data_IF_967547436453
#
_entry.id   IF_967547436453
#
_cell.length_a   1.000
_cell.length_b   1.000
_cell.length_c   1.000
_cell.angle_alpha   90.00
_cell.angle_beta   90.00
_cell.angle_gamma   90.00
#
_symmetry.space_group_name_H-M   'P 1'
#
loop_
_entity.id
_entity.type
_entity.pdbx_description
1 polymer ?
#
# COMPACT_ATOMS: atom_id res chain seq x y z
N UNK A 1 12.74 2.37 -3.60
CA UNK A 1 11.47 2.18 -4.99
C UNK A 1 11.49 3.23 -6.04
N UNK A 2 11.99 2.43 -7.12
CA UNK A 2 12.72 3.44 -8.50
C UNK A 2 11.28 3.80 -9.26
N UNK A 3 11.22 4.70 -9.65
CA UNK A 3 10.17 4.79 -10.73
C UNK A 3 9.56 3.89 -11.39
N UNK A 4 10.18 3.04 -11.92
CA UNK A 4 10.13 1.72 -12.86
C UNK A 4 9.60 0.84 -12.39
N UNK A 5 10.15 0.49 -10.86
CA UNK A 5 9.26 -0.63 -9.92
C UNK A 5 8.20 0.37 -9.43
N UNK A 6 7.55 1.58 -8.89
CA UNK A 6 6.42 1.61 -8.53
C UNK A 6 5.21 1.55 -9.89
N UNK A 7 5.88 2.14 -11.04
CA UNK A 7 4.84 1.74 -11.90
C UNK A 7 4.38 0.80 -12.60
N UNK A 8 5.51 -0.53 -12.08
CA UNK A 8 4.96 -1.76 -12.16
C UNK A 8 3.72 -2.56 -11.07
N UNK A 9 3.95 -1.90 -9.92
CA UNK A 9 3.43 -2.25 -8.69
C UNK A 9 1.84 -1.64 -9.15
N UNK A 10 2.25 -0.19 -9.75
CA UNK A 10 0.20 0.01 -10.33
C UNK A 10 -0.02 -0.31 -11.20
N UNK A 11 0.46 -1.07 -12.37
CA UNK A 11 0.02 -1.90 -13.18
C UNK A 11 -0.59 -3.20 -12.66
N UNK A 12 -0.10 -3.60 -11.37
CA UNK A 12 -0.41 -4.61 -10.59
C UNK A 12 -1.92 -4.38 -10.06
N UNK A 13 -1.42 -3.20 -9.50
CA UNK A 13 -2.72 -2.87 -8.71
C UNK A 13 -3.69 -2.54 -9.41
N UNK A 14 -3.95 -2.16 -10.49
CA UNK A 14 -5.16 -1.96 -11.53
C UNK A 14 -6.01 -3.02 -11.58
N UNK A 15 -5.65 -4.21 -11.32
CA UNK A 15 -6.50 -5.51 -11.16
C UNK A 15 -7.01 -5.66 -9.90
N UNK A 16 -6.45 -5.49 -8.63
CA UNK A 16 -7.16 -5.22 -7.73
C UNK A 16 -7.89 -4.71 -7.04
N UNK A 17 -9.07 -4.95 -6.37
CA UNK A 17 -9.95 -4.77 -5.57
C UNK A 17 -10.28 -4.15 -4.03
N UNK A 18 -10.37 -3.24 -3.42
CA UNK A 18 -9.71 -2.65 -2.27
C UNK A 18 -10.24 -4.13 -1.55
N UNK A 19 -9.28 -4.37 -0.06
CA UNK A 19 -9.52 -5.53 0.73
C UNK A 19 -9.78 -4.54 2.26
N UNK A 20 -9.83 -3.45 2.24
CA UNK A 20 -10.21 -2.42 3.50
C UNK A 20 -10.78 -1.19 2.92
N UNK A 21 -11.39 -0.89 4.37
CA UNK A 21 -12.23 0.40 4.27
C UNK A 21 -11.72 1.39 5.43
N UNK A 22 -11.37 2.56 5.10
CA UNK A 22 -10.80 3.59 6.06
C UNK A 22 -12.44 4.43 6.22
N UNK A 23 -13.52 3.96 7.67
CA UNK A 23 -14.66 5.30 7.54
C UNK A 23 -14.32 6.22 8.38
N UNK A 24 -15.49 6.40 9.25
CA UNK A 24 -15.63 7.77 10.03
C UNK A 24 -14.38 7.03 11.83
N UNK A 25 -14.06 6.14 11.82
CA UNK A 25 -13.47 5.72 12.93
C UNK A 25 -11.92 6.47 12.25
N UNK A 26 -11.60 6.55 11.29
CA UNK A 26 -10.01 6.81 10.98
C UNK A 26 -9.12 5.45 10.87
N UNK A 27 -7.85 5.80 11.05
CA UNK A 27 -6.76 4.44 11.50
C UNK A 27 -6.91 4.00 12.84
N UNK A 28 -7.41 3.00 13.05
CA UNK A 28 -7.08 2.50 14.40
C UNK A 28 -6.03 1.78 15.08
N UNK A 29 -5.07 1.24 15.88
CA UNK A 29 -4.83 0.29 15.77
C UNK A 29 -4.97 -0.99 15.55
N UNK A 30 -6.08 -1.51 15.74
CA UNK A 30 -6.52 -2.76 14.94
C UNK A 30 -6.65 -2.56 13.53
N UNK A 31 -7.02 -1.63 13.38
CA UNK A 31 -7.26 -1.25 11.50
C UNK A 31 -5.39 -1.54 10.95
N UNK A 32 -4.47 -1.06 11.63
CA UNK A 32 -3.27 -0.54 11.25
C UNK A 32 -2.78 -2.49 11.46
N UNK A 33 -2.77 -3.02 12.55
CA UNK A 33 -2.43 -4.59 12.57
C UNK A 33 -2.86 -5.18 11.48
N UNK A 34 -4.31 -5.12 11.31
CA UNK A 34 -4.75 -5.96 9.89
C UNK A 34 -4.50 -5.40 8.70
N UNK A 35 -3.88 -4.38 8.47
CA UNK A 35 -3.25 -3.38 7.06
C UNK A 35 -1.95 -4.69 7.25
N UNK A 36 -1.25 -4.36 8.33
CA UNK A 36 -0.11 -5.01 8.26
C UNK A 36 0.00 -6.90 7.67
N UNK A 37 -1.07 -7.22 8.74
CA UNK A 37 -1.09 -8.50 8.07
C UNK A 37 -1.17 -9.28 7.14
N UNK A 38 -2.12 -8.30 6.00
CA UNK A 38 -2.26 -8.10 4.91
C UNK A 38 -1.46 -8.21 3.88
N UNK A 39 -0.51 -7.01 4.04
CA UNK A 39 0.97 -6.84 3.58
C UNK A 39 1.95 -7.87 3.41
N UNK A 40 1.69 -8.84 4.67
CA UNK A 40 2.47 -9.98 5.08
C UNK A 40 2.29 -11.29 3.91
N UNK A 41 0.89 -11.35 3.92
CA UNK A 41 0.14 -12.07 3.28
C UNK A 41 0.12 -12.31 1.94
N UNK A 42 -0.16 -10.43 1.48
CA UNK A 42 -0.17 -10.36 -0.19
C UNK A 42 0.96 -9.30 -1.01
N UNK A 43 1.74 -8.59 -0.16
CA UNK A 43 2.36 -7.76 -0.57
C UNK A 43 2.00 -6.69 -0.99
N UNK A 44 0.71 -6.11 -1.52
CA UNK A 44 0.43 -5.24 -2.62
C UNK A 44 -1.16 -5.24 -2.18
N UNK A 45 -1.29 -4.18 -1.51
CA UNK A 45 -3.06 -4.05 -1.27
C UNK A 45 -3.54 -2.87 -1.68
N UNK A 46 -4.94 -2.26 -1.75
CA UNK A 46 -5.37 -1.79 -2.26
C UNK A 46 -6.30 -1.43 -1.24
N UNK A 47 -6.81 -0.11 -0.69
CA UNK A 47 -7.45 0.48 0.73
C UNK A 47 -8.40 1.48 0.07
N UNK A 48 -9.37 1.49 0.16
CA UNK A 48 -10.62 2.64 -0.02
C UNK A 48 -11.00 3.32 1.12
N UNK A 49 -10.78 4.57 0.91
CA UNK A 49 -11.30 5.72 1.90
C UNK A 49 -12.73 5.91 1.62
N UNK A 50 -13.68 5.96 2.44
CA UNK A 50 -14.81 6.25 2.35
C UNK A 50 -15.47 7.72 2.37
N UNK A 51 -16.76 7.87 1.92
CA UNK A 51 -16.96 9.26 2.08
C UNK A 51 -17.06 10.19 3.46
N UNK A 52 -17.24 8.80 4.27
CA UNK A 52 -17.65 9.60 5.80
C UNK A 52 -16.10 9.58 6.52
N UNK A 53 -15.00 9.33 5.68
CA UNK A 53 -14.03 9.68 6.39
C UNK A 53 -13.56 11.21 6.07
N UNK A 54 -13.44 12.04 6.84
CA UNK A 54 -12.62 13.69 7.07
C UNK A 54 -11.66 13.61 6.72
N UNK A 55 -10.38 12.17 6.90
CA UNK A 55 -9.33 12.95 6.67
C UNK A 55 -8.49 12.95 5.29
N UNK A 56 -7.64 13.49 5.09
CA UNK A 56 -7.26 13.43 3.54
C UNK A 56 -6.60 12.09 3.07
N UNK A 57 -6.86 11.69 2.10
CA UNK A 57 -6.40 9.84 1.98
C UNK A 57 -4.80 10.00 1.65
N UNK A 58 -4.10 11.31 1.18
CA UNK A 58 -2.62 11.37 1.16
C UNK A 58 -2.12 10.98 2.21
N UNK A 59 -2.32 11.89 3.17
CA UNK A 59 -2.14 11.46 5.00
C UNK A 59 -2.35 10.28 5.73
N UNK A 60 -3.37 9.77 5.38
CA UNK A 60 -4.18 8.75 5.88
C UNK A 60 -3.00 7.35 5.03
N UNK A 61 -2.60 7.76 3.93
CA UNK A 61 -1.56 6.39 3.15
C UNK A 61 -0.01 6.80 4.11
N UNK A 62 0.24 7.96 3.97
CA UNK A 62 1.40 8.69 4.82
C UNK A 62 1.38 7.78 6.43
N UNK A 63 0.57 8.03 7.34
CA UNK A 63 0.46 7.23 8.40
C UNK A 63 0.42 6.02 8.34
N UNK A 64 -0.10 5.04 7.34
CA UNK A 64 -0.71 3.52 7.52
C UNK A 64 1.20 3.32 6.77
N UNK A 65 1.69 3.75 5.99
CA UNK A 65 2.76 3.68 5.43
C UNK A 65 4.18 3.57 6.23
N UNK A 66 3.72 4.28 7.43
CA UNK A 66 5.22 4.57 8.32
C UNK A 66 5.10 3.61 9.41
N UNK A 67 3.38 3.55 9.93
CA UNK A 67 3.05 2.26 11.29
C UNK A 67 3.54 0.79 10.62
N UNK A 68 3.44 0.88 9.18
CA UNK A 68 2.84 -0.93 8.89
C UNK A 68 4.80 -0.75 7.95
N UNK A 69 5.99 0.03 8.16
CA UNK A 69 6.75 0.38 7.61
C UNK A 69 6.84 -0.37 5.92
N UNK A 70 6.23 0.31 5.42
CA UNK A 70 5.29 -0.33 3.81
C UNK A 70 5.54 1.20 3.02
N UNK A 71 5.52 1.09 1.98
CA UNK A 71 5.49 2.25 0.58
C UNK A 71 4.28 2.31 0.36
N UNK A 72 3.80 3.70 0.23
CA UNK A 72 2.80 3.91 -0.58
C UNK A 72 3.29 3.98 -1.91
N UNK A 73 2.43 3.06 -2.58
CA UNK A 73 2.72 2.97 -4.86
C UNK A 73 2.03 3.92 -5.30
N UNK A 74 1.14 4.82 -4.77
CA UNK A 74 -0.04 5.27 -5.48
C UNK A 74 -1.30 6.06 -3.87
N UNK A 75 -1.36 7.15 -4.75
CA UNK A 75 -2.77 7.54 -3.96
C UNK A 75 -4.01 8.41 -4.98
N UNK A 76 -4.72 7.60 -5.49
CA UNK A 76 -5.69 7.81 -7.03
C UNK A 76 -6.98 8.16 -5.92
N UNK A 77 -7.58 9.30 -5.94
CA UNK A 77 -8.88 9.95 -5.51
C UNK A 77 -8.66 9.17 -4.12
N UNK A 78 -9.60 8.40 -3.75
CA UNK A 78 -9.86 7.83 -2.39
C UNK A 78 -9.85 6.38 -2.26
N UNK A 79 -8.74 5.97 -3.29
CA UNK A 79 -7.97 4.60 -2.92
C UNK A 79 -6.71 4.51 -2.68
N UNK A 80 -5.85 4.04 -1.74
CA UNK A 80 -4.69 4.10 -1.14
C UNK A 80 -4.19 2.42 -2.00
N UNK A 81 -3.01 2.61 -2.60
CA UNK A 81 -2.23 1.15 -2.48
C UNK A 81 -0.83 1.28 -1.73
N UNK A 82 -0.52 -0.06 -1.50
CA UNK A 82 0.57 0.13 -0.33
C UNK A 82 1.09 -1.45 -0.70
N UNK A 83 2.41 -0.81 -0.82
CA UNK A 83 3.24 -2.44 -1.01
C UNK A 83 4.36 -2.92 0.61
N UNK A 84 4.66 -4.08 0.85
CA UNK A 84 5.65 -4.11 1.48
C UNK A 84 6.43 -5.45 0.88
N UNK A 85 7.24 -6.15 0.64
CA UNK A 85 7.71 -6.99 0.81
C UNK A 85 7.52 -8.18 1.99
N UNK A 86 6.99 -9.54 1.85
CA UNK A 86 6.68 -10.59 2.39
C UNK A 86 8.19 -11.10 2.81
N UNK A 87 8.27 -11.38 4.16
CA UNK A 87 9.54 -11.81 4.92
C UNK A 87 9.13 -13.94 4.47
N UNK A 88 8.09 -14.15 4.25
CA UNK A 88 8.01 -15.16 4.47
C UNK A 88 6.81 -16.10 3.12
N UNK A 89 6.06 -15.03 2.57
CA UNK A 89 5.25 -15.47 1.31
C UNK A 89 5.90 -14.42 0.22
N UNK A 90 7.13 -14.55 -0.01
CA UNK A 90 7.56 -13.33 -0.91
C UNK A 90 6.69 -13.60 -2.56
N UNK A 91 5.60 -12.97 -3.31
CA UNK A 91 4.91 -13.63 -4.48
C UNK A 91 5.47 -12.58 -5.46
N UNK A 92 5.79 -11.32 -5.43
CA UNK A 92 6.29 -9.93 -6.60
C UNK A 92 7.68 -10.05 -6.33
N UNK A 93 7.98 -10.56 -7.88
CA UNK A 93 9.01 -9.87 -8.53
C UNK A 93 9.40 -8.69 -8.67
N UNK A 94 9.95 -7.79 -8.34
CA UNK A 94 10.08 -6.29 -8.57
C UNK A 94 11.21 -6.16 -9.53
N UNK A 95 10.89 -5.35 -10.95
CA UNK A 95 11.64 -5.22 -11.68
C UNK A 95 13.24 -5.07 -11.05
N UNK A 96 14.17 -5.29 -11.74
CA UNK A 96 15.59 -4.89 -10.95
C UNK A 96 16.37 -3.86 -11.56
N UNK A 97 16.62 -3.11 -10.70
CA UNK A 97 17.47 -1.86 -10.82
C UNK A 97 18.63 -2.05 -11.23
N UNK A 98 18.88 -1.17 -12.59
CA UNK A 98 20.22 -1.32 -13.20
C UNK A 98 20.78 -0.79 -12.27
N UNK A 99 22.05 -1.58 -11.18
CA UNK A 99 22.62 -0.46 -10.80
C UNK A 99 24.39 -0.03 -11.32
N UNK A 100 24.03 1.55 -11.24
CA UNK A 100 24.98 2.20 -11.78
C UNK A 100 26.35 1.97 -10.82
N UNK A 101 27.01 1.74 -11.90
CA UNK A 101 28.63 1.47 -11.84
C UNK A 101 29.29 2.98 -11.47
N UNK A 102 29.82 2.54 -10.28
CA UNK A 102 30.85 3.90 -9.62
C UNK A 102 31.36 3.97 -11.15
#
# INVERSE_FOLDING_TARGET
MTSKQRAYLIGLAMNLDPIYNIGKAGITAEFTDGISEALEARELIKISVLRNCADDPKELARILAERTQSETVQVIGKKIVLYRESKEHKKIELPKVKKQKP
#
